data_IF_473471496989
#
_entry.id   IF_473471496989
#
_cell.length_a   1.000
_cell.length_b   1.000
_cell.length_c   1.000
_cell.angle_alpha   90.00
_cell.angle_beta   90.00
_cell.angle_gamma   90.00
#
_symmetry.space_group_name_H-M   'P 1'
#
loop_
_entity.id
_entity.type
_entity.pdbx_description
1 polymer ?
#
# COMPACT_ATOMS: atom_id res chain seq x y z
N UNK A 1 -4.83 -8.91 -62.84
CA UNK A 1 -5.58 -10.13 -62.02
C UNK A 1 -5.16 -10.93 -60.84
N UNK A 2 -3.89 -11.80 -61.33
CA UNK A 2 -2.90 -12.50 -60.14
C UNK A 2 -2.76 -11.29 -58.80
N UNK A 3 -1.99 -10.13 -59.46
CA UNK A 3 -1.23 -9.71 -58.40
C UNK A 3 -2.28 -8.54 -57.72
N UNK A 4 -3.61 -8.52 -57.89
CA UNK A 4 -4.54 -7.73 -56.84
C UNK A 4 -4.86 -8.98 -55.91
N UNK A 5 -4.95 -10.27 -56.76
CA UNK A 5 -5.64 -11.45 -55.59
C UNK A 5 -4.80 -11.60 -54.37
N UNK A 6 -2.86 -11.69 -54.85
CA UNK A 6 -1.21 -11.84 -53.99
C UNK A 6 -1.75 -10.44 -53.06
N UNK A 7 -1.84 -9.61 -53.52
CA UNK A 7 -2.22 -8.31 -52.16
C UNK A 7 -3.55 -8.30 -51.56
N UNK A 8 -4.74 -8.96 -51.77
CA UNK A 8 -5.93 -9.03 -50.89
C UNK A 8 -5.48 -10.27 -49.77
N UNK A 9 -4.62 -11.49 -50.40
CA UNK A 9 -4.18 -12.02 -48.87
C UNK A 9 -2.88 -11.73 -48.18
N UNK A 10 -2.00 -10.88 -48.81
CA UNK A 10 -1.34 -10.13 -47.57
C UNK A 10 -1.98 -9.60 -46.73
N UNK A 11 -2.64 -8.37 -47.07
CA UNK A 11 -3.28 -7.68 -46.30
C UNK A 11 -4.51 -8.79 -45.48
N UNK A 12 -4.90 -9.18 -46.06
CA UNK A 12 -5.93 -10.46 -44.76
C UNK A 12 -4.68 -11.28 -43.94
N UNK A 13 -3.65 -11.87 -44.37
CA UNK A 13 -2.47 -12.26 -43.52
C UNK A 13 -1.85 -11.36 -42.21
N UNK A 14 -1.94 -9.83 -42.67
CA UNK A 14 -1.45 -8.56 -41.82
C UNK A 14 -2.22 -8.73 -41.01
N UNK A 15 -3.87 -8.35 -41.40
CA UNK A 15 -5.15 -8.25 -40.10
C UNK A 15 -4.77 -9.59 -39.42
N UNK A 16 -5.15 -10.55 -39.73
CA UNK A 16 -5.02 -11.70 -39.08
C UNK A 16 -3.89 -12.01 -37.75
N UNK A 17 -2.69 -11.80 -38.36
CA UNK A 17 -1.38 -11.54 -37.15
C UNK A 17 -1.48 -10.33 -36.68
N UNK A 18 -2.11 -8.95 -36.96
CA UNK A 18 -2.45 -8.07 -36.23
C UNK A 18 -3.51 -8.49 -34.57
N UNK A 19 -4.65 -9.56 -35.47
CA UNK A 19 -5.42 -9.81 -34.27
C UNK A 19 -4.84 -11.16 -33.33
N UNK A 20 -4.07 -11.89 -33.89
CA UNK A 20 -3.47 -13.15 -32.85
C UNK A 20 -2.69 -12.11 -31.70
N UNK A 21 -2.02 -10.65 -32.70
CA UNK A 21 -1.07 -10.31 -31.63
C UNK A 21 -2.20 -9.52 -30.58
N UNK A 22 -2.51 -9.04 -30.89
CA UNK A 22 -3.87 -7.65 -30.11
C UNK A 22 -4.31 -9.19 -28.60
N UNK A 23 -4.82 -10.32 -28.99
CA UNK A 23 -5.47 -11.35 -28.46
C UNK A 23 -4.12 -11.74 -27.44
N UNK A 24 -3.01 -12.18 -27.96
CA UNK A 24 -1.93 -12.44 -27.19
C UNK A 24 -1.43 -11.22 -25.92
N UNK A 25 -1.30 -10.21 -26.43
CA UNK A 25 -1.08 -9.19 -25.57
C UNK A 25 -2.34 -8.97 -24.38
N UNK A 26 -3.68 -8.70 -24.90
CA UNK A 26 -4.92 -9.14 -24.32
C UNK A 26 -4.88 -10.24 -23.09
N UNK A 27 -4.49 -11.31 -23.43
CA UNK A 27 -4.35 -12.14 -22.03
C UNK A 27 -3.20 -11.97 -21.28
N UNK A 28 -2.16 -11.93 -22.15
CA UNK A 28 -0.78 -11.41 -20.99
C UNK A 28 -0.93 -10.37 -20.45
N UNK A 29 -1.82 -8.99 -20.79
CA UNK A 29 -2.14 -7.93 -19.40
C UNK A 29 -3.15 -8.73 -18.78
N UNK A 30 -4.69 -9.73 -18.98
CA UNK A 30 -4.99 -10.40 -17.91
C UNK A 30 -4.15 -10.91 -17.48
N UNK A 31 -3.30 -11.62 -17.16
CA UNK A 31 -2.53 -12.30 -16.40
C UNK A 31 -1.41 -11.32 -15.25
N UNK A 32 -0.88 -10.58 -15.99
CA UNK A 32 -0.23 -9.75 -15.00
C UNK A 32 -1.24 -8.51 -14.13
N UNK A 33 -2.55 -8.13 -14.77
CA UNK A 33 -3.89 -7.66 -13.72
C UNK A 33 -3.65 -8.94 -12.54
N UNK A 34 -4.12 -10.04 -12.58
CA UNK A 34 -4.35 -11.05 -11.92
C UNK A 34 -3.03 -10.76 -10.74
N UNK A 35 -1.66 -11.12 -11.22
CA UNK A 35 -0.99 -11.32 -10.45
C UNK A 35 0.05 -10.48 -9.58
N UNK A 36 -0.33 -9.09 -9.91
CA UNK A 36 -0.70 -7.49 -9.59
C UNK A 36 -1.03 -7.50 -8.30
N UNK A 37 -2.85 -7.68 -8.66
CA UNK A 37 -3.84 -7.68 -7.74
C UNK A 37 -3.62 -8.71 -6.50
N UNK A 38 -2.73 -9.93 -6.84
CA UNK A 38 -2.67 -10.92 -5.94
C UNK A 38 -1.35 -10.65 -4.90
N UNK A 39 -0.49 -9.74 -5.60
CA UNK A 39 0.62 -9.14 -4.94
C UNK A 39 -0.18 -7.96 -4.42
N UNK A 40 -0.68 -6.90 -4.35
CA UNK A 40 -1.39 -5.97 -3.64
C UNK A 40 -2.45 -6.19 -2.47
N UNK A 41 -3.29 -7.55 -2.69
CA UNK A 41 -3.76 -8.62 -1.34
C UNK A 41 -3.28 -9.19 -0.58
N UNK A 42 -1.83 -9.54 -0.89
CA UNK A 42 -0.47 -10.14 0.11
C UNK A 42 -0.02 -9.33 0.83
N UNK A 43 0.00 -7.65 -0.07
CA UNK A 43 0.41 -7.08 0.85
C UNK A 43 0.17 -5.93 1.94
N UNK A 44 -1.21 -5.84 1.39
CA UNK A 44 -2.58 -5.32 2.71
C UNK A 44 -2.40 -6.77 3.65
N UNK A 45 -2.86 -7.64 3.75
CA UNK A 45 -3.07 -8.59 4.51
C UNK A 45 -2.06 -8.95 5.07
N UNK A 46 -0.65 -8.94 4.60
CA UNK A 46 0.55 -9.16 5.55
C UNK A 46 0.60 -7.63 6.55
N UNK A 47 0.41 -6.41 5.65
CA UNK A 47 0.82 -4.81 6.92
C UNK A 47 -0.16 -5.63 8.04
N UNK A 48 -1.30 -5.20 7.55
CA UNK A 48 -2.43 -5.50 8.52
C UNK A 48 -2.08 -6.62 9.73
N UNK A 49 -1.62 -7.99 9.14
CA UNK A 49 -0.84 -8.66 10.10
C UNK A 49 0.42 -8.57 10.83
N UNK A 50 0.92 -7.94 10.57
CA UNK A 50 2.35 -7.27 10.80
C UNK A 50 2.06 -5.91 11.97
N UNK A 51 1.18 -4.75 11.34
CA UNK A 51 1.23 -3.73 12.14
C UNK A 51 0.32 -3.78 13.62
N UNK A 52 -0.52 -4.93 13.54
CA UNK A 52 -1.54 -5.43 14.25
C UNK A 52 -0.72 -5.98 15.65
N UNK A 53 0.17 -6.72 15.38
CA UNK A 53 0.61 -7.32 16.47
C UNK A 53 1.82 -6.45 17.53
N UNK A 54 2.32 -5.63 17.18
CA UNK A 54 3.07 -4.87 18.01
C UNK A 54 2.37 -3.49 18.09
N UNK A 55 1.74 -2.75 19.42
CA UNK A 55 1.69 -1.87 19.74
C UNK A 55 3.09 -0.43 19.76
N UNK A 56 2.71 0.53 19.94
CA UNK A 56 3.91 1.74 20.03
C UNK A 56 4.63 0.90 21.84
N UNK A 57 3.35 0.44 22.84
CA UNK A 57 3.52 0.66 24.13
C UNK A 57 4.71 -0.62 24.42
N UNK A 58 4.20 -1.96 23.25
CA UNK A 58 4.96 -2.47 23.27
C UNK A 58 7.05 -2.37 22.84
N UNK A 59 6.95 -1.46 21.88
CA UNK A 59 8.02 -1.40 21.95
C UNK A 59 8.55 -0.34 22.72
N UNK A 60 8.13 0.57 23.38
CA UNK A 60 8.53 1.06 24.71
C UNK A 60 9.05 0.51 25.73
N UNK A 61 8.37 -0.81 26.18
CA UNK A 61 8.68 -1.58 26.91
C UNK A 61 10.12 -2.53 26.72
N UNK A 62 10.19 -2.69 25.10
CA UNK A 62 11.11 -3.84 24.54
C UNK A 62 12.91 -2.80 24.53
N UNK A 63 12.60 -1.71 24.21
CA UNK A 63 13.62 -0.40 24.68
C UNK A 63 14.00 -0.04 25.58
N UNK A 64 13.18 -0.18 26.40
CA UNK A 64 13.36 0.39 28.19
C UNK A 64 14.14 -0.81 28.51
N UNK A 65 13.31 -1.98 28.55
CA UNK A 65 13.46 -2.88 29.93
C UNK A 65 14.41 -4.54 28.91
N UNK A 66 14.55 -4.54 27.92
CA UNK A 66 15.36 -5.75 26.96
C UNK A 66 16.66 -5.29 26.42
N UNK A 67 16.36 -3.84 26.24
CA UNK A 67 17.56 -3.20 24.91
C UNK A 67 17.07 -3.70 23.72
N UNK A 68 16.31 -3.99 23.41
CA UNK A 68 15.69 -4.99 22.26
C UNK A 68 16.18 -4.31 20.66
N UNK A 69 17.11 -3.35 20.54
CA UNK A 69 17.18 -2.90 19.03
C UNK A 69 17.30 -3.52 17.90
N UNK A 70 17.18 -4.76 18.02
CA UNK A 70 17.26 -5.86 16.99
C UNK A 70 16.67 -5.97 16.22
N UNK A 71 15.33 -6.40 17.49
CA UNK A 71 13.78 -6.75 17.43
C UNK A 71 13.21 -5.55 16.95
N UNK A 72 13.17 -4.28 17.40
CA UNK A 72 12.88 -2.71 16.82
C UNK A 72 13.54 -2.75 15.25
N UNK A 73 14.60 -2.78 14.77
CA UNK A 73 15.09 -2.42 13.58
C UNK A 73 14.49 -3.35 12.71
N UNK A 74 14.48 -4.48 13.22
CA UNK A 74 13.58 -5.49 12.15
C UNK A 74 12.22 -5.16 11.73
N UNK A 75 11.28 -4.72 12.97
CA UNK A 75 10.19 -4.04 12.70
C UNK A 75 10.32 -3.25 11.86
N UNK A 76 10.96 -1.89 11.75
CA UNK A 76 11.33 -0.58 11.23
C UNK A 76 11.35 -1.33 9.67
N UNK A 77 12.38 -2.38 9.48
CA UNK A 77 12.70 -2.88 7.94
C UNK A 77 11.30 -3.24 7.47
N UNK A 78 10.45 -4.12 8.08
CA UNK A 78 9.45 -4.41 7.64
C UNK A 78 8.21 -3.26 7.23
N UNK A 79 8.33 -1.93 7.96
CA UNK A 79 7.23 -1.18 7.81
C UNK A 79 8.06 -0.66 6.69
N UNK A 80 9.25 -0.57 6.32
CA UNK A 80 9.74 0.21 5.08
C UNK A 80 9.45 -0.30 3.49
N UNK A 81 9.34 -1.55 4.10
CA UNK A 81 8.87 -2.85 2.65
C UNK A 81 7.53 -2.55 2.63
N UNK A 82 6.72 -2.66 3.64
CA UNK A 82 5.39 -2.19 3.46
C UNK A 82 4.90 -0.80 2.75
N UNK A 83 5.52 0.42 3.65
CA UNK A 83 5.38 1.38 2.87
C UNK A 83 5.62 1.76 1.15
N UNK A 84 7.27 0.87 0.88
CA UNK A 84 7.55 0.80 -0.68
C UNK A 84 6.42 -0.25 -1.52
N UNK A 85 5.60 -1.31 -1.00
CA UNK A 85 4.66 -2.31 -1.48
C UNK A 85 3.53 -1.31 -1.53
N UNK A 86 2.95 -0.92 -0.79
CA UNK A 86 1.87 0.68 -0.94
C UNK A 86 1.81 1.73 -1.78
N UNK A 87 2.67 2.31 -1.89
CA UNK A 87 3.66 3.30 -2.90
C UNK A 87 3.40 2.82 -4.53
N UNK A 88 3.79 1.60 -4.39
CA UNK A 88 3.76 1.04 -5.71
C UNK A 88 2.46 0.57 -6.11
N UNK A 89 1.50 0.68 -5.36
CA UNK A 89 0.39 0.65 -5.96
C UNK A 89 -0.69 1.76 -6.82
N UNK A 90 -0.29 3.00 -6.67
CA UNK A 90 -0.19 3.70 -7.45
C UNK A 90 -1.39 4.91 -7.67
N UNK A 91 -2.65 4.07 -6.77
CA UNK A 91 -3.98 4.67 -6.30
C UNK A 91 -3.91 6.05 -5.27
N UNK A 92 -4.72 6.38 -4.92
CA UNK A 92 -4.75 7.47 -3.78
C UNK A 92 -4.36 6.21 -2.50
N UNK A 93 -4.75 5.17 -2.59
CA UNK A 93 -4.39 3.85 -1.11
C UNK A 93 -2.80 4.42 -0.75
N UNK A 94 -1.74 5.51 -1.54
CA UNK A 94 -0.46 5.53 -1.26
C UNK A 94 -0.07 6.53 0.12
N UNK A 95 -1.52 6.80 0.19
CA UNK A 95 -1.42 8.02 1.70
C UNK A 95 -0.96 7.16 2.59
N UNK A 96 -1.67 5.66 2.38
CA UNK A 96 -1.27 4.44 3.80
C UNK A 96 0.33 4.85 4.04
N UNK A 97 1.14 4.51 2.47
CA UNK A 97 2.73 4.69 2.78
C UNK A 97 3.13 5.81 3.23
N UNK A 98 2.76 6.73 3.04
CA UNK A 98 3.21 8.44 3.40
C UNK A 98 3.04 8.05 4.78
N UNK A 99 1.65 7.70 5.19
CA UNK A 99 1.46 7.89 6.83
C UNK A 99 2.15 6.71 7.90
N UNK A 100 2.96 5.32 6.76
CA UNK A 100 3.76 4.42 7.30
C UNK A 100 5.12 5.70 7.31
N UNK A 101 5.52 5.77 6.23
CA UNK A 101 6.68 6.89 6.17
C UNK A 101 7.24 7.57 7.47
N UNK A 102 5.83 8.69 7.42
CA UNK A 102 5.73 9.93 8.90
C UNK A 102 6.20 8.82 10.23
N UNK A 103 5.20 7.69 10.13
CA UNK A 103 5.54 7.04 11.46
C UNK A 103 6.88 6.17 11.84
N UNK A 104 7.20 5.83 10.91
CA UNK A 104 9.00 5.24 11.07
C UNK A 104 9.55 5.98 11.46
N UNK A 105 9.74 7.35 10.94
CA UNK A 105 10.41 8.42 11.43
C UNK A 105 10.09 9.54 12.85
N UNK A 106 8.84 9.19 13.19
CA UNK A 106 8.52 8.79 14.86
C UNK A 106 9.05 7.91 15.77
N UNK A 107 9.04 6.73 15.15
CA UNK A 107 9.69 5.79 15.70
C UNK A 107 11.14 5.69 16.08
N UNK A 108 11.90 6.58 15.14
CA UNK A 108 13.56 6.72 15.37
C UNK A 108 13.36 7.59 16.15
N UNK A 109 12.69 8.51 16.43
CA UNK A 109 12.42 9.67 17.24
C UNK A 109 12.34 9.05 18.73
N UNK A 110 10.99 8.13 18.58
CA UNK A 110 11.15 7.82 20.28
C UNK A 110 11.97 6.95 20.50
N UNK A 111 12.62 5.88 20.12
CA UNK A 111 14.03 5.05 20.31
C UNK A 111 15.36 5.83 20.74
N UNK A 112 15.38 7.17 20.35
CA UNK A 112 16.25 8.05 20.53
C UNK A 112 16.02 8.53 21.76
N UNK A 113 14.63 9.10 21.99
CA UNK A 113 14.39 9.87 23.09
C UNK A 113 14.27 8.77 24.73
N UNK A 114 13.92 7.87 24.26
CA UNK A 114 14.09 6.32 25.16
C UNK A 114 15.31 6.43 25.81
N UNK A 115 16.55 6.25 25.06
CA UNK A 115 17.65 6.09 24.70
C UNK A 115 18.42 7.42 25.80
N UNK A 116 18.36 8.41 25.17
CA UNK A 116 18.44 9.57 26.50
C UNK A 116 17.78 9.74 27.51
N UNK A 117 17.25 9.40 28.15
CA UNK A 117 15.79 9.68 29.31
C UNK A 117 14.62 10.67 28.93
N UNK A 118 15.08 11.10 27.81
CA UNK A 118 13.96 12.44 27.41
C UNK A 118 12.65 12.05 26.99
N UNK A 119 11.39 13.12 27.46
CA UNK A 119 9.89 12.86 27.50
C UNK A 119 9.95 12.19 25.73
N UNK A 120 8.93 11.58 25.56
CA UNK A 120 8.44 10.76 24.20
C UNK A 120 6.97 10.17 24.33
N UNK A 121 6.09 11.54 24.79
CA UNK A 121 4.95 11.28 25.09
C UNK A 121 4.48 11.81 23.61
N UNK A 122 4.48 13.01 23.26
CA UNK A 122 4.59 13.54 21.81
C UNK A 122 4.85 12.27 20.12
N UNK A 123 5.88 11.66 20.60
CA UNK A 123 5.85 10.57 19.35
C UNK A 123 5.25 9.47 19.68
N UNK A 124 4.80 8.76 20.96
CA UNK A 124 4.11 7.56 21.18
C UNK A 124 2.36 8.50 20.78
N UNK A 125 2.06 9.47 20.74
CA UNK A 125 0.55 10.00 20.92
C UNK A 125 0.70 9.88 19.03
N UNK A 126 1.46 10.27 18.86
CA UNK A 126 1.21 10.89 17.27
C UNK A 126 1.68 8.80 16.36
N UNK A 127 2.43 8.50 16.77
CA UNK A 127 2.41 7.02 16.42
C UNK A 127 1.45 6.02 16.99
N UNK A 128 0.41 5.90 17.72
CA UNK A 128 -0.59 5.43 17.73
C UNK A 128 -1.79 6.39 17.12
N UNK A 129 -1.53 7.38 16.50
CA UNK A 129 -2.54 8.14 15.90
C UNK A 129 -2.56 7.41 14.72
N UNK A 130 -1.40 7.97 13.42
CA UNK A 130 -0.79 7.33 12.30
C UNK A 130 -1.27 5.19 12.11
N UNK A 131 -0.96 4.65 13.54
CA UNK A 131 -0.97 3.26 13.61
C UNK A 131 -2.51 2.84 13.30
N UNK A 132 -3.85 3.60 14.19
CA UNK A 132 -4.66 3.44 14.17
C UNK A 132 -5.40 3.75 12.77
N UNK A 133 -4.93 5.13 12.21
CA UNK A 133 -5.55 5.27 10.75
C UNK A 133 -5.18 4.38 9.82
N UNK A 134 -3.64 3.48 9.82
CA UNK A 134 -3.29 2.58 8.63
C UNK A 134 -4.18 1.10 9.08
N UNK A 135 -4.21 0.74 9.96
CA UNK A 135 -5.02 -0.54 10.66
C UNK A 135 -6.69 -0.47 9.91
N UNK A 136 -6.87 0.75 10.58
CA UNK A 136 -8.25 1.01 9.47
C UNK A 136 -8.70 1.20 8.75
N UNK A 137 -7.80 1.79 7.97
CA UNK A 137 -7.79 2.26 6.39
C UNK A 137 -7.52 0.69 5.61
N UNK A 138 -6.76 -0.27 5.96
CA UNK A 138 -6.26 -1.29 5.60
C UNK A 138 -7.46 -2.43 5.73
N UNK A 139 -7.87 -2.56 6.95
CA UNK A 139 -9.16 -3.06 7.30
C UNK A 139 -10.10 -2.71 6.07
N UNK A 140 -10.57 -1.73 6.24
CA UNK A 140 -11.71 -0.81 5.13
C UNK A 140 -11.29 -1.45 3.91
N UNK A 141 -10.40 -1.58 3.32
CA UNK A 141 -9.64 -1.92 1.93
C UNK A 141 -10.36 -3.55 1.87
N UNK A 142 -9.45 -4.26 2.82
CA UNK A 142 -9.85 -5.83 2.71
C UNK A 142 -11.24 -6.09 2.99
N UNK A 143 -11.99 -5.38 3.61
CA UNK A 143 -13.58 -5.96 3.85
C UNK A 143 -14.07 -5.15 2.55
N UNK A 144 -13.96 -4.21 1.53
CA UNK A 144 -14.96 -3.61 0.34
C UNK A 144 -14.40 -4.89 -0.41
N UNK A 145 -13.16 -5.46 -0.54
CA UNK A 145 -12.56 -6.33 -1.80
C UNK A 145 -12.59 -7.41 -1.16
N UNK A 146 -12.80 -7.42 -0.09
CA UNK A 146 -13.28 -9.34 0.08
C UNK A 146 -13.74 -9.67 -1.02
N UNK A 147 -13.57 -11.56 -0.98
CA UNK A 147 -14.13 -12.27 -1.91
C UNK A 147 -14.07 -12.00 -3.71
N UNK A 148 -13.83 -10.44 -3.53
CA UNK A 148 -13.11 -9.94 -4.99
C UNK A 148 -12.09 -10.76 -5.92
N UNK A 149 -12.21 -10.46 -7.13
CA UNK A 149 -11.11 -11.24 -7.79
C UNK A 149 -9.73 -10.65 -7.49
N UNK A 150 -8.44 -11.77 -7.85
CA UNK A 150 -7.48 -10.35 -7.68
C UNK A 150 -7.36 -9.32 -8.79
N UNK A 151 -7.90 -9.38 -10.17
CA UNK A 151 -7.91 -8.34 -11.01
C UNK A 151 -8.52 -6.80 -10.89
N UNK A 152 -9.85 -7.08 -9.78
CA UNK A 152 -10.43 -6.32 -9.22
C UNK A 152 -9.47 -5.85 -8.43
N UNK A 153 -8.81 -5.88 -7.19
CA UNK A 153 -7.88 -5.72 -6.24
C UNK A 153 -6.57 -4.93 -7.24
N UNK A 154 -6.49 -5.27 -8.26
CA UNK A 154 -5.71 -4.19 -9.20
C UNK A 154 -6.24 -2.90 -9.64
N UNK A 155 -7.58 -3.46 -9.84
CA UNK A 155 -8.12 -2.38 -10.45
C UNK A 155 -8.65 -0.82 -9.79
N UNK A 156 -9.01 -1.15 -8.73
CA UNK A 156 -9.83 -0.14 -7.24
C UNK A 156 -7.86 -0.04 -6.78
N UNK A 157 -7.36 -0.23 -6.63
CA UNK A 157 -6.09 -0.11 -5.60
C UNK A 157 -4.94 1.01 -6.66
N UNK A 158 -4.84 0.44 -7.78
CA UNK A 158 -4.21 1.39 -9.10
C UNK A 158 -4.88 2.78 -9.08
N UNK A 159 -6.24 2.68 -9.80
CA UNK A 159 -7.25 3.86 -10.29
C UNK A 159 -7.14 4.56 -8.87
N UNK A 160 -6.90 6.32 -9.65
CA UNK A 160 -7.10 6.87 -8.80
C UNK A 160 -8.41 7.68 -8.57
N UNK A 161 -9.26 7.22 -9.54
CA UNK A 161 -10.85 7.66 -9.60
C UNK A 161 -11.38 6.44 -9.61
N UNK A 162 -11.16 5.68 -8.81
CA UNK A 162 -12.37 4.62 -7.90
C UNK A 162 -13.08 5.00 -6.80
N UNK A 163 -14.03 4.69 -6.92
CA UNK A 163 -14.80 4.84 -5.52
C UNK A 163 -13.59 4.48 -4.35
N UNK A 164 -13.75 3.26 -4.73
CA UNK A 164 -12.38 2.95 -3.00
C UNK A 164 -11.44 3.79 -2.78
N UNK A 165 -10.71 4.46 -4.03
CA UNK A 165 -9.07 4.94 -3.73
C UNK A 165 -10.09 6.86 -3.46
N UNK A 166 -11.13 7.05 -3.49
CA UNK A 166 -11.69 8.49 -3.00
C UNK A 166 -11.87 7.83 -1.55
N UNK A 167 -12.97 6.96 -1.27
CA UNK A 167 -13.09 6.95 0.23
C UNK A 167 -11.76 6.49 0.89
N UNK A 168 -10.41 6.09 0.16
CA UNK A 168 -9.41 6.24 1.08
C UNK A 168 -8.91 7.79 1.33
N UNK A 169 -8.90 8.42 0.74
CA UNK A 169 -8.53 9.45 0.57
C UNK A 169 -9.33 10.16 1.20
N UNK A 170 -10.68 10.33 1.42
CA UNK A 170 -11.20 11.33 2.55
C UNK A 170 -11.24 10.68 3.71
N UNK A 171 -10.81 9.40 4.26
CA UNK A 171 -10.57 9.12 5.60
C UNK A 171 -9.12 9.66 5.69
N UNK A 172 -8.40 9.63 4.73
CA UNK A 172 -6.67 10.35 5.07
C UNK A 172 -7.33 11.83 5.67
N UNK A 173 -7.96 12.70 5.05
CA UNK A 173 -8.47 13.98 4.94
C UNK A 173 -9.18 14.01 6.29
N UNK A 174 -10.11 13.37 6.44
CA UNK A 174 -10.51 13.31 8.10
C UNK A 174 -9.40 13.45 9.25
N UNK A 175 -8.20 12.55 8.78
CA UNK A 175 -7.55 11.66 9.74
C UNK A 175 -6.51 12.96 9.89
N UNK A 176 -5.89 13.84 8.71
CA UNK A 176 -5.49 15.46 8.91
C UNK A 176 -6.09 16.50 9.72
N UNK A 177 -7.00 16.28 9.44
CA UNK A 177 -8.09 17.26 9.70
C UNK A 177 -7.88 16.93 11.54
N UNK A 178 -8.17 15.90 11.90
CA UNK A 178 -8.37 15.50 13.30
C UNK A 178 -6.94 15.62 14.11
N UNK A 179 -5.97 15.12 13.84
CA UNK A 179 -4.46 14.73 14.31
C UNK A 179 -3.87 15.99 13.31
N UNK A 180 -3.36 16.22 12.43
CA UNK A 180 -2.29 16.93 12.11
C UNK A 180 -2.48 18.39 12.45
N UNK A 181 -3.79 19.10 11.91
CA UNK A 181 -3.64 20.15 11.70
C UNK A 181 -4.42 21.10 12.94
N UNK A 182 -4.60 20.11 14.02
CA UNK A 182 -5.14 20.92 15.41
C UNK A 182 -3.38 21.20 16.14
N UNK A 183 -2.84 20.48 15.52
CA UNK A 183 -1.45 20.78 16.49
C UNK A 183 -0.34 22.62 15.70
N UNK A 184 -0.79 22.97 14.92
CA UNK A 184 -0.30 23.73 14.13
C UNK A 184 -1.31 25.16 14.31
N UNK A 185 -2.19 25.23 15.21
CA UNK A 185 -2.64 26.63 15.73
C UNK A 185 -2.40 26.66 17.22
#
# INVERSE_FOLDING_TARGET
>A
MRKQKVIRYIFLFVLIGSLVLNYYLYEENGGLRKSKGWEYKSTVGLALFNIRQDDVDFWIESLQEEEDYIGFGRYLGELERFSREIHRMNGKISVIGMAIDAMEKKYYELASRIRNGEDYQDQREYIKHHLTFIIETLEYVEDELNNSSSKHWYKELRNHDSQLSQDVWDRFKEFEEKYLLKKAG
#
